data_IF_572305866937
#
_entry.id   IF_572305866937
#
_cell.length_a   1.000
_cell.length_b   1.000
_cell.length_c   1.000
_cell.angle_alpha   90.00
_cell.angle_beta   90.00
_cell.angle_gamma   90.00
#
_symmetry.space_group_name_H-M   'P 1'
#
loop_
_entity.id
_entity.type
_entity.pdbx_description
1 polymer ?
#
# COMPACT_ATOMS: atom_id res chain seq x y z
N UNK A 1 25.43 -4.54 -1.54
CA UNK A 1 25.99 -4.76 -0.29
C UNK A 1 26.74 -4.18 0.48
N UNK A 2 27.13 -3.83 1.22
CA UNK A 2 28.05 -3.31 2.31
C UNK A 2 28.76 -4.00 2.90
N UNK A 3 28.60 -5.03 2.68
CA UNK A 3 29.29 -6.43 3.86
C UNK A 3 29.12 -6.03 5.10
N UNK A 4 27.95 -5.38 5.69
CA UNK A 4 27.60 -5.79 7.17
C UNK A 4 27.24 -7.22 7.01
N UNK A 5 27.63 -7.67 8.51
CA UNK A 5 26.52 -8.91 8.99
C UNK A 5 24.99 -8.74 9.11
N UNK A 6 24.21 -9.73 8.66
CA UNK A 6 22.46 -9.57 9.35
C UNK A 6 22.25 -10.49 10.21
N UNK A 7 22.52 -10.07 11.33
CA UNK A 7 22.44 -11.02 12.19
C UNK A 7 20.96 -10.73 12.53
N UNK A 8 20.21 -11.72 13.46
CA UNK A 8 18.76 -11.44 14.39
C UNK A 8 18.87 -10.18 14.83
N UNK A 9 20.02 -9.90 15.50
CA UNK A 9 19.43 -8.79 16.39
C UNK A 9 19.52 -7.21 15.40
N UNK A 10 20.48 -7.10 14.41
CA UNK A 10 20.28 -6.43 13.23
C UNK A 10 19.23 -6.02 12.77
N UNK A 11 18.29 -7.36 12.13
CA UNK A 11 16.95 -7.23 11.90
C UNK A 11 16.05 -6.68 12.82
N UNK A 12 16.23 -7.21 14.24
CA UNK A 12 15.05 -6.64 15.44
C UNK A 12 15.22 -5.03 15.36
N UNK A 13 16.87 -4.54 15.36
CA UNK A 13 16.96 -3.21 15.64
C UNK A 13 16.52 -2.30 14.44
N UNK A 14 16.69 -2.99 13.19
CA UNK A 14 15.88 -2.36 12.19
C UNK A 14 14.51 -2.57 12.14
N UNK A 15 13.84 -3.49 12.61
CA UNK A 15 11.95 -3.28 12.30
C UNK A 15 12.15 -2.27 13.66
N UNK A 16 12.39 -2.82 14.53
CA UNK A 16 11.97 -1.37 16.13
C UNK A 16 11.82 0.02 15.17
N UNK A 17 13.03 0.53 14.58
CA UNK A 17 13.06 1.55 14.12
C UNK A 17 12.15 2.23 12.80
N UNK A 18 11.52 0.86 12.16
CA UNK A 18 10.47 0.89 11.29
C UNK A 18 9.47 0.97 11.68
N UNK A 19 8.85 0.36 13.09
CA UNK A 19 7.86 0.73 13.53
C UNK A 19 7.73 2.22 14.56
N UNK A 20 8.71 2.44 15.06
CA UNK A 20 8.57 3.23 15.14
C UNK A 20 8.39 4.87 14.88
N UNK A 21 9.27 4.59 13.11
CA UNK A 21 8.57 5.79 11.90
C UNK A 21 7.58 5.73 11.70
N UNK A 22 6.81 4.53 11.37
CA UNK A 22 5.63 4.61 11.07
C UNK A 22 4.41 4.57 11.89
N UNK A 23 4.16 4.10 12.90
CA UNK A 23 3.07 4.38 14.51
C UNK A 23 4.02 5.78 15.31
N UNK A 24 4.83 5.85 14.72
CA UNK A 24 4.88 7.07 16.01
C UNK A 24 5.72 6.65 17.48
N UNK A 25 5.79 8.02 18.43
CA UNK A 25 6.12 7.84 19.30
C UNK A 25 5.09 7.27 20.55
N UNK A 26 3.28 7.12 20.15
CA UNK A 26 2.48 6.63 20.79
C UNK A 26 2.81 5.13 20.87
N UNK A 27 3.39 4.08 20.13
CA UNK A 27 2.98 3.25 19.86
C UNK A 27 4.12 2.69 20.87
N UNK A 28 3.28 1.76 21.79
CA UNK A 28 4.50 1.09 23.34
C UNK A 28 4.90 -0.21 22.58
N UNK A 29 6.35 -0.59 22.28
CA UNK A 29 6.64 -1.56 21.86
C UNK A 29 7.42 -2.43 23.17
N UNK A 30 6.52 -4.13 23.47
CA UNK A 30 7.39 -4.69 24.42
C UNK A 30 8.78 -5.21 23.92
N UNK A 31 9.31 -6.02 24.65
CA UNK A 31 10.72 -6.59 24.52
C UNK A 31 11.06 -7.26 22.92
N UNK A 32 9.56 -8.19 22.81
CA UNK A 32 9.80 -9.09 21.50
C UNK A 32 8.99 -8.39 20.37
N UNK A 33 8.01 -7.17 20.29
CA UNK A 33 7.26 -6.59 19.34
C UNK A 33 8.05 -7.00 17.74
N UNK A 34 9.80 -6.84 18.39
CA UNK A 34 10.31 -6.71 16.98
C UNK A 34 10.94 -7.84 16.26
N UNK A 35 10.88 -9.10 16.77
CA UNK A 35 11.09 -10.54 16.36
C UNK A 35 9.84 -10.82 15.26
N UNK A 36 8.94 -10.14 15.52
CA UNK A 36 8.17 -10.04 14.00
C UNK A 36 8.12 -10.70 12.67
N UNK A 37 9.55 -9.53 12.45
CA UNK A 37 9.91 -9.98 11.27
C UNK A 37 10.59 -11.10 10.91
N UNK A 38 11.45 -12.02 11.87
CA UNK A 38 11.57 -13.07 11.32
C UNK A 38 10.42 -13.58 11.27
N UNK A 39 9.38 -13.40 11.29
CA UNK A 39 7.97 -14.73 11.26
C UNK A 39 7.06 -14.38 9.69
N UNK A 40 7.38 -13.39 8.98
CA UNK A 40 6.69 -12.66 7.71
C UNK A 40 7.36 -13.33 6.60
N UNK A 41 6.20 -14.89 6.51
CA UNK A 41 6.38 -15.63 5.46
C UNK A 41 7.09 -15.18 3.91
N UNK A 42 6.48 -13.59 4.59
CA UNK A 42 6.45 -12.69 2.76
C UNK A 42 7.62 -12.08 2.48
N UNK A 43 8.82 -12.14 3.79
CA UNK A 43 10.07 -11.67 3.68
C UNK A 43 11.26 -12.94 3.31
N UNK A 44 10.55 -14.11 2.79
CA UNK A 44 11.28 -14.92 2.23
C UNK A 44 11.00 -15.05 0.68
N UNK A 45 10.08 -14.41 0.30
CA UNK A 45 9.52 -14.10 -0.99
C UNK A 45 10.36 -12.81 -1.51
N UNK A 46 11.26 -12.83 -2.81
CA UNK A 46 11.93 -11.42 -2.99
C UNK A 46 11.09 -10.59 -3.45
N UNK A 47 10.99 -9.24 -2.90
CA UNK A 47 10.56 -8.15 -3.10
C UNK A 47 8.78 -7.81 -3.27
N UNK A 48 7.66 -9.08 -2.64
CA UNK A 48 6.60 -9.22 -3.01
C UNK A 48 5.65 -8.16 -2.37
N UNK A 49 6.05 -7.80 -0.93
CA UNK A 49 4.81 -7.11 -0.34
C UNK A 49 4.61 -6.15 -0.33
N UNK A 50 5.86 -4.84 -1.43
CA UNK A 50 5.28 -3.57 -1.63
C UNK A 50 3.75 -3.75 -2.93
N UNK A 51 3.43 -4.81 -3.46
CA UNK A 51 2.81 -4.89 -4.36
C UNK A 51 1.22 -4.79 -3.72
N UNK A 52 0.64 -5.28 -2.47
CA UNK A 52 -0.05 -4.89 -1.99
C UNK A 52 -0.42 -3.49 -2.03
N UNK A 53 0.46 -2.78 -1.71
CA UNK A 53 0.37 -1.38 -1.23
C UNK A 53 -0.38 -0.53 -2.83
N UNK A 54 0.67 -1.10 -3.79
CA UNK A 54 0.43 -0.52 -4.82
C UNK A 54 -0.76 -0.89 -5.64
N UNK A 55 -1.18 -2.31 -5.37
CA UNK A 55 -2.57 -2.74 -6.45
C UNK A 55 -3.81 -1.88 -5.51
N UNK A 56 -3.93 -1.54 -3.91
CA UNK A 56 -4.87 -1.08 -3.26
C UNK A 56 -5.06 0.48 -3.86
N UNK A 57 -3.78 0.95 -3.98
CA UNK A 57 -3.52 2.19 -4.44
C UNK A 57 -4.45 2.14 -5.90
N UNK A 58 -3.95 2.10 -6.80
CA UNK A 58 -4.28 1.52 -8.19
C UNK A 58 -6.16 1.21 -7.82
N UNK A 59 -6.92 0.11 -7.06
CA UNK A 59 -7.71 -0.04 -7.05
C UNK A 59 -8.47 1.25 -6.22
N UNK A 60 -8.03 1.79 -5.65
CA UNK A 60 -9.23 2.96 -4.29
C UNK A 60 -9.03 4.17 -5.45
N UNK A 61 -7.98 4.86 -6.47
CA UNK A 61 -8.15 5.25 -7.72
C UNK A 61 -9.15 4.77 -8.42
N UNK A 62 -8.82 4.10 -9.25
CA UNK A 62 -10.07 3.53 -10.04
C UNK A 62 -11.71 3.44 -9.36
N UNK A 63 -12.00 3.15 -8.00
CA UNK A 63 -12.85 2.80 -7.19
C UNK A 63 -13.66 4.24 -7.47
N UNK A 64 -12.75 5.48 -6.71
CA UNK A 64 -13.26 6.71 -6.57
C UNK A 64 -13.89 7.32 -8.08
N UNK A 65 -13.28 7.03 -8.74
CA UNK A 65 -14.00 7.63 -10.10
C UNK A 65 -14.94 6.84 -10.41
N UNK A 66 -15.58 5.28 -10.70
CA UNK A 66 -16.28 4.49 -10.94
C UNK A 66 -17.56 5.08 -9.99
N UNK A 67 -17.32 5.29 -8.39
CA UNK A 67 -18.91 5.68 -7.51
C UNK A 67 -18.67 7.21 -7.76
N UNK A 68 -17.87 7.74 -8.13
CA UNK A 68 -17.99 9.38 -9.49
C UNK A 68 -18.99 9.06 -9.98
N UNK A 69 -19.59 8.10 -11.26
CA UNK A 69 -20.10 7.99 -11.96
C UNK A 69 -19.19 8.14 -12.98
N UNK A 70 -18.28 7.91 -13.16
CA UNK A 70 -17.66 8.04 -14.71
C UNK A 70 -17.49 6.94 -15.37
N UNK A 71 -18.54 7.70 -16.17
CA UNK A 71 -18.72 5.97 -17.38
C UNK A 71 -17.29 5.36 -18.48
N UNK A 72 -16.47 6.75 -18.85
CA UNK A 72 -15.37 6.31 -19.19
C UNK A 72 -14.57 5.43 -18.61
N UNK A 73 -14.40 6.01 -17.02
CA UNK A 73 -13.58 4.73 -16.11
C UNK A 73 -14.25 3.36 -16.10
N UNK A 74 -15.29 3.11 -16.56
CA UNK A 74 -16.20 2.10 -16.35
C UNK A 74 -15.31 1.25 -17.42
N UNK A 75 -15.55 1.97 -18.90
CA UNK A 75 -15.06 1.02 -20.05
C UNK A 75 -13.57 0.78 -19.83
N UNK A 76 -13.05 1.45 -19.45
CA UNK A 76 -11.20 1.40 -18.98
C UNK A 76 -11.49 0.24 -17.93
N UNK A 77 -12.24 0.05 -16.70
CA UNK A 77 -12.24 -0.71 -15.95
C UNK A 77 -12.04 -2.39 -16.45
N UNK A 78 -13.41 -2.60 -17.58
CA UNK A 78 -13.65 -3.16 -18.06
C UNK A 78 -12.54 -3.71 -19.06
N UNK A 79 -12.22 -2.88 -19.93
CA UNK A 79 -10.71 -3.29 -20.65
C UNK A 79 -9.83 -3.95 -19.79
N UNK A 80 -9.77 -3.41 -18.65
CA UNK A 80 -8.57 -3.75 -17.78
C UNK A 80 -8.85 -5.78 -17.44
N UNK A 81 -10.42 -5.68 -16.88
CA UNK A 81 -10.53 -7.21 -16.75
C UNK A 81 -10.62 -7.86 -17.97
N UNK A 82 -10.50 -7.65 -19.02
CA UNK A 82 -10.34 -8.05 -20.65
C UNK A 82 -8.92 -8.70 -20.63
N UNK A 83 -8.12 -8.03 -20.41
CA UNK A 83 -6.64 -8.28 -20.88
C UNK A 83 -5.64 -9.11 -19.80
N UNK A 84 -6.50 -9.25 -18.80
CA UNK A 84 -6.27 -10.37 -18.36
C UNK A 84 -4.25 -10.46 -17.88
N UNK A 85 -3.23 -11.39 -18.16
CA UNK A 85 -2.22 -11.37 -18.46
C UNK A 85 -1.69 -10.87 -19.54
N UNK A 86 -2.46 -10.72 -20.25
CA UNK A 86 -1.38 -10.07 -21.91
C UNK A 86 -0.59 -9.11 -22.11
N UNK A 87 -0.46 -8.27 -20.98
CA UNK A 87 1.19 -6.96 -20.63
C UNK A 87 1.62 -7.13 -19.79
N UNK A 88 2.43 -6.55 -19.48
CA UNK A 88 2.99 -6.16 -18.12
C UNK A 88 1.75 -5.36 -16.96
N UNK A 89 1.82 -5.75 -15.98
CA UNK A 89 1.02 -5.37 -15.09
C UNK A 89 0.69 -3.63 -15.09
N UNK A 90 2.08 -3.28 -15.02
CA UNK A 90 2.11 -1.61 -15.41
C UNK A 90 1.64 -1.04 -16.73
N UNK A 91 1.41 -1.51 -17.60
CA UNK A 91 0.87 -1.23 -18.90
C UNK A 91 -0.66 -1.13 -18.80
N UNK A 92 -1.00 -2.68 -18.34
CA UNK A 92 -2.29 -2.48 -18.12
C UNK A 92 -3.39 -1.86 -16.99
N UNK A 93 -2.60 -1.10 -16.02
CA UNK A 93 -2.78 -0.26 -15.21
C UNK A 93 -2.95 0.83 -16.02
N UNK A 94 -1.95 1.37 -16.86
CA UNK A 94 -1.81 2.60 -17.67
C UNK A 94 -3.40 2.48 -18.75
N UNK A 95 -3.69 1.57 -19.24
CA UNK A 95 -4.33 0.86 -20.31
C UNK A 95 -5.57 1.63 -19.38
N UNK A 96 -5.97 1.57 -17.69
CA UNK A 96 -7.11 1.26 -16.92
C UNK A 96 -7.13 2.66 -16.48
N UNK A 97 -6.25 4.02 -17.06
CA UNK A 97 -6.50 4.98 -16.78
C UNK A 97 -5.14 5.21 -15.35
N UNK A 98 -4.60 4.13 -15.04
CA UNK A 98 -3.52 4.38 -14.02
C UNK A 98 -2.06 4.77 -13.82
N UNK A 99 -1.50 5.67 -13.83
CA UNK A 99 -0.13 5.60 -14.61
C UNK A 99 0.80 5.40 -13.03
N UNK A 100 1.22 4.09 -12.88
CA UNK A 100 1.86 3.71 -11.10
C UNK A 100 2.94 4.59 -11.38
N UNK A 101 3.75 4.97 -12.36
CA UNK A 101 4.99 5.66 -12.35
C UNK A 101 4.89 7.13 -11.37
N UNK A 102 3.45 7.54 -11.52
CA UNK A 102 3.04 8.84 -11.28
C UNK A 102 2.30 8.24 -9.88
N UNK A 103 2.68 9.76 -8.40
CA UNK A 103 2.15 9.85 -7.12
C UNK A 103 0.79 9.95 -7.05
N UNK A 104 0.06 9.70 -8.18
CA UNK A 104 -1.58 9.86 -8.18
C UNK A 104 -2.22 9.10 -7.34
N UNK A 105 -2.39 8.04 -7.47
CA UNK A 105 -2.81 6.78 -7.20
C UNK A 105 -2.50 7.01 -5.88
N UNK A 106 -1.58 7.26 -5.02
CA UNK A 106 -1.14 6.91 -3.22
C UNK A 106 -1.64 7.95 -2.82
N UNK A 107 -1.78 9.56 -3.78
CA UNK A 107 -1.61 10.51 -3.14
C UNK A 107 -3.82 10.74 -2.79
N UNK A 108 -4.28 9.81 -4.10
CA UNK A 108 -5.94 9.41 -3.98
C UNK A 108 -6.35 8.51 -2.42
N UNK A 109 -5.12 7.67 -2.48
CA UNK A 109 -5.66 6.40 -1.48
C UNK A 109 -5.26 7.21 0.38
N UNK A 110 -4.08 8.04 0.35
CA UNK A 110 -3.91 9.03 1.39
C UNK A 110 -5.56 9.68 1.65
N UNK A 111 -5.89 11.02 0.55
CA UNK A 111 -6.94 11.35 0.16
C UNK A 111 -8.37 10.85 1.18
N UNK A 112 -8.78 9.67 0.46
CA UNK A 112 -9.49 8.54 1.02
C UNK A 112 -9.51 8.47 2.52
N UNK A 113 -8.16 8.09 3.30
CA UNK A 113 -8.24 8.03 4.37
C UNK A 113 -8.35 9.04 5.14
N UNK A 114 -7.62 10.39 4.76
CA UNK A 114 -8.02 11.36 5.56
C UNK A 114 -9.02 11.27 5.48
N UNK A 115 -10.04 11.63 4.74
CA UNK A 115 -11.59 11.66 5.04
C UNK A 115 -12.32 10.73 5.64
N UNK A 116 -11.96 9.83 5.23
CA UNK A 116 -12.82 8.41 6.59
C UNK A 116 -12.14 8.74 7.73
N UNK A 117 -11.24 9.34 8.12
CA UNK A 117 -10.56 9.73 9.37
C UNK A 117 -11.43 10.92 9.81
N UNK A 118 -11.63 11.34 9.45
CA UNK A 118 -12.41 12.97 9.52
C UNK A 118 -14.12 12.96 9.93
N UNK A 119 -14.56 11.69 9.24
CA UNK A 119 -15.50 11.20 9.52
C UNK A 119 -15.81 10.52 10.38
N UNK A 120 -15.16 9.52 11.08
CA UNK A 120 -14.97 8.69 12.24
C UNK A 120 -14.75 9.77 13.52
N UNK A 121 -13.86 10.76 13.40
CA UNK A 121 -13.98 11.79 14.49
C UNK A 121 -15.18 13.13 14.62
N UNK A 122 -15.97 13.14 13.36
CA UNK A 122 -17.35 13.62 13.54
C UNK A 122 -18.29 12.78 14.21
N UNK A 123 -18.53 11.70 13.52
CA UNK A 123 -19.12 10.94 14.56
C UNK A 123 -19.20 10.47 16.14
N UNK A 124 -17.74 10.35 16.52
CA UNK A 124 -17.49 10.25 18.08
C UNK A 124 -17.51 11.11 18.75
N UNK A 125 -17.45 12.35 18.24
CA UNK A 125 -18.01 13.34 18.96
C UNK A 125 -18.88 13.99 19.64
N UNK A 126 -20.52 13.21 19.24
CA UNK A 126 -21.64 12.94 19.69
C UNK A 126 -21.59 12.57 20.81
#
# INVERSE_FOLDING_TARGET
>A
EEGRPLSADVFRQIYRKIYQKFWGPDLVLDEYSDINCLRISHFYRTFYVYQYATSYSAATYIAEQLLAGNREQLERYMGFLKAGESKYPIEVLADAGVDMTKPDAIVATAKLFERLVDQLEQLLAT
#
